data_IF_086156150532
#
_entry.id   IF_086156150532
#
_cell.length_a   1.000
_cell.length_b   1.000
_cell.length_c   1.000
_cell.angle_alpha   90.00
_cell.angle_beta   90.00
_cell.angle_gamma   90.00
#
_symmetry.space_group_name_H-M   'P 1'
#
loop_
_entity.id
_entity.type
_entity.pdbx_description
1 polymer ?
#
# COMPACT_ATOMS: atom_id res chain seq x y z
N UNK A 1 -27.64 -19.13 19.25
CA UNK A 1 -26.89 -18.00 19.32
C UNK A 1 -25.87 -17.93 18.26
N UNK A 2 -25.24 -17.40 17.07
CA UNK A 2 -24.93 -17.34 15.78
C UNK A 2 -23.12 -17.19 16.62
N UNK A 3 -22.85 -17.65 17.43
CA UNK A 3 -21.03 -17.69 17.71
C UNK A 3 -20.24 -18.23 17.00
N UNK A 4 -20.10 -18.79 16.30
CA UNK A 4 -19.21 -19.93 15.06
C UNK A 4 -19.12 -19.45 13.60
N UNK A 5 -19.58 -17.98 13.40
CA UNK A 5 -19.51 -17.27 11.70
C UNK A 5 -18.21 -16.40 12.13
N UNK A 6 -17.26 -16.85 11.35
CA UNK A 6 -15.98 -16.28 11.26
C UNK A 6 -15.98 -15.19 9.43
N UNK A 7 -15.74 -14.43 10.04
CA UNK A 7 -16.22 -13.45 8.89
C UNK A 7 -14.59 -12.72 8.29
N UNK A 8 -13.87 -12.83 7.29
CA UNK A 8 -12.80 -12.96 6.60
C UNK A 8 -12.85 -11.37 5.76
N UNK A 9 -12.11 -10.60 6.31
CA UNK A 9 -11.49 -9.84 5.54
C UNK A 9 -10.58 -9.26 4.40
N UNK A 10 -10.94 -8.79 3.05
CA UNK A 10 -9.41 -8.56 2.19
C UNK A 10 -9.60 -7.04 1.37
N UNK A 11 -9.18 -6.56 1.39
CA UNK A 11 -8.70 -5.70 0.64
C UNK A 11 -8.54 -5.65 -1.34
N UNK A 12 -9.28 -5.07 -1.94
CA UNK A 12 -9.36 -5.28 -2.92
C UNK A 12 -7.79 -5.21 -4.05
N UNK A 13 -6.83 -4.65 -3.43
CA UNK A 13 -5.69 -5.12 -4.06
C UNK A 13 -4.93 -6.41 -3.55
N UNK A 14 -5.04 -7.05 -2.55
CA UNK A 14 -4.89 -8.12 -2.61
C UNK A 14 -5.79 -9.32 -3.07
N UNK A 15 -7.15 -9.28 -3.18
CA UNK A 15 -8.30 -9.71 -3.94
C UNK A 15 -7.24 -10.12 -5.85
N UNK A 16 -6.69 -8.89 -6.28
CA UNK A 16 -6.08 -8.66 -7.37
C UNK A 16 -5.34 -9.71 -7.74
N UNK A 17 -3.97 -9.48 -6.36
CA UNK A 17 -2.54 -10.23 -6.26
C UNK A 17 -3.14 -11.73 -5.93
N UNK A 18 -3.99 -12.16 -5.76
CA UNK A 18 -4.53 -13.34 -5.18
C UNK A 18 -4.78 -14.05 -6.88
N UNK A 19 -5.87 -12.98 -7.56
CA UNK A 19 -5.71 -13.45 -9.20
C UNK A 19 -5.09 -13.70 -9.89
N UNK A 20 -3.95 -12.72 -10.02
CA UNK A 20 -2.77 -12.59 -10.85
C UNK A 20 -2.45 -14.07 -10.44
N UNK A 21 -2.04 -13.89 -9.13
CA UNK A 21 -1.14 -15.63 -8.56
C UNK A 21 -1.67 -16.69 -9.30
N UNK A 22 -2.55 -16.88 -9.31
CA UNK A 22 -3.15 -17.85 -10.05
C UNK A 22 -3.30 -18.61 -12.02
N UNK A 23 -3.19 -16.97 -12.00
CA UNK A 23 -3.29 -16.93 -13.65
C UNK A 23 -1.69 -16.88 -13.84
N UNK A 24 -0.49 -16.28 -13.47
CA UNK A 24 0.47 -16.21 -13.95
C UNK A 24 1.50 -16.86 -13.05
N UNK A 25 0.93 -17.57 -12.28
CA UNK A 25 1.86 -18.44 -11.26
C UNK A 25 3.13 -17.57 -9.82
N UNK A 26 3.53 -16.59 -10.46
CA UNK A 26 4.27 -15.88 -9.28
C UNK A 26 3.34 -14.91 -8.84
N UNK A 27 4.35 -14.83 -7.49
CA UNK A 27 3.66 -13.72 -6.44
C UNK A 27 3.95 -12.14 -6.84
N UNK A 28 2.29 -11.65 -7.12
CA UNK A 28 2.28 -10.16 -7.33
C UNK A 28 2.20 -9.50 -6.32
N UNK A 29 3.47 -8.42 -6.09
CA UNK A 29 3.56 -8.08 -5.12
C UNK A 29 3.58 -5.89 -5.44
N UNK A 30 2.77 -6.17 -6.44
CA UNK A 30 3.08 -4.54 -6.83
C UNK A 30 1.84 -4.13 -5.88
N UNK A 31 1.87 -2.87 -5.66
CA UNK A 31 1.06 -2.10 -4.62
C UNK A 31 0.78 -0.44 -5.67
N UNK A 32 -0.50 -0.10 -4.89
CA UNK A 32 -0.63 1.19 -5.67
C UNK A 32 -1.14 1.99 -4.39
N UNK A 33 -0.39 3.40 -3.82
CA UNK A 33 -0.69 3.78 -2.93
C UNK A 33 -1.50 4.92 -3.01
N UNK A 34 -1.89 6.03 -2.33
CA UNK A 34 -2.07 7.60 -2.02
C UNK A 34 -0.95 7.93 -1.02
N UNK A 35 -0.08 8.80 -2.45
CA UNK A 35 1.01 9.55 -1.26
C UNK A 35 0.36 10.99 -1.25
N UNK A 36 0.05 11.17 -0.03
CA UNK A 36 -0.26 12.65 -0.02
C UNK A 36 -0.10 12.63 1.55
N UNK A 37 -0.87 14.22 1.81
CA UNK A 37 -0.47 15.30 3.11
C UNK A 37 -0.36 16.54 2.81
N UNK A 38 -0.02 17.40 4.09
CA UNK A 38 0.05 18.81 3.65
C UNK A 38 1.52 19.07 3.46
N UNK A 39 2.93 18.28 3.56
CA UNK A 39 3.80 18.11 3.17
C UNK A 39 4.29 17.73 2.37
N UNK A 40 3.37 17.03 1.71
CA UNK A 40 3.70 15.92 0.01
C UNK A 40 3.91 17.57 -1.00
N UNK A 41 4.98 17.35 -2.03
CA UNK A 41 4.90 18.58 -2.78
C UNK A 41 3.86 18.33 -4.11
N UNK A 42 3.85 16.57 -4.56
CA UNK A 42 2.55 16.57 -5.44
C UNK A 42 2.28 15.02 -4.80
N UNK A 43 0.84 15.46 -4.19
CA UNK A 43 -0.04 14.43 -3.95
C UNK A 43 -0.50 13.83 -5.55
N UNK A 44 -0.08 12.27 -5.15
CA UNK A 44 -0.66 11.34 -6.52
C UNK A 44 -0.84 9.55 -5.98
N UNK A 45 -1.34 9.00 -7.01
CA UNK A 45 -1.32 7.59 -6.69
C UNK A 45 -0.14 7.34 -7.34
N UNK A 46 1.34 6.69 -6.51
CA UNK A 46 2.40 6.02 -6.36
C UNK A 46 1.94 4.39 -6.49
N UNK A 47 2.69 3.53 -7.75
CA UNK A 47 2.98 2.03 -7.76
C UNK A 47 4.59 2.32 -7.02
N UNK A 48 4.27 1.11 -6.12
CA UNK A 48 5.25 0.56 -5.16
C UNK A 48 5.22 -0.91 -5.54
N UNK A 49 6.01 -1.15 -4.21
CA UNK A 49 6.23 -3.09 -3.72
C UNK A 49 5.95 -3.13 -2.64
N UNK A 50 5.22 -4.14 -2.16
CA UNK A 50 4.90 -4.57 -0.80
C UNK A 50 6.56 -4.28 0.07
N UNK A 51 6.41 -3.76 1.09
CA UNK A 51 7.97 -3.54 1.99
C UNK A 51 8.57 -2.79 1.35
N UNK A 52 8.20 -1.92 0.52
CA UNK A 52 9.27 -0.92 0.02
C UNK A 52 9.44 0.47 1.11
N UNK A 53 10.84 1.08 1.19
CA UNK A 53 11.73 1.51 2.22
C UNK A 53 10.51 2.91 1.87
N UNK A 54 10.25 3.26 2.90
CA UNK A 54 9.29 4.58 2.80
C UNK A 54 10.19 6.21 2.10
N UNK A 55 11.59 6.06 2.87
CA UNK A 55 12.73 6.79 2.87
C UNK A 55 12.88 7.10 1.24
N UNK A 56 13.11 6.28 0.72
CA UNK A 56 13.95 6.35 -0.55
C UNK A 56 12.41 6.38 -1.33
N UNK A 57 11.32 6.04 -1.20
CA UNK A 57 9.83 6.18 -1.89
C UNK A 57 9.71 7.89 -1.66
N UNK A 58 9.99 8.22 -0.65
CA UNK A 58 9.54 9.88 -0.57
C UNK A 58 10.84 10.80 -0.51
N UNK A 59 11.73 10.58 -1.15
CA UNK A 59 13.34 11.31 -1.45
C UNK A 59 12.67 12.15 -2.69
N UNK A 60 12.28 13.59 -1.85
CA UNK A 60 12.31 14.52 -3.53
C UNK A 60 11.16 14.87 -3.08
N UNK A 61 10.25 13.85 -2.72
CA UNK A 61 8.78 14.42 -2.60
C UNK A 61 8.12 15.06 -1.55
N UNK A 62 8.61 15.09 -0.73
CA UNK A 62 8.54 16.03 0.41
C UNK A 62 8.73 17.66 0.88
N UNK A 63 8.00 18.33 1.35
CA UNK A 63 8.64 19.72 1.77
C UNK A 63 9.78 19.86 3.05
N UNK A 64 11.07 20.44 2.86
CA UNK A 64 11.72 20.98 3.91
C UNK A 64 11.00 20.77 5.26
N UNK A 65 11.01 20.61 6.53
CA UNK A 65 10.92 20.48 7.57
C UNK A 65 10.59 19.37 8.58
N UNK A 66 9.84 19.22 9.58
CA UNK A 66 9.55 17.83 10.40
C UNK A 66 8.49 16.94 9.61
N UNK A 67 8.84 15.90 9.26
CA UNK A 67 7.52 15.05 8.42
C UNK A 67 7.02 13.80 9.21
N UNK A 68 6.26 14.05 9.32
CA UNK A 68 5.82 12.46 10.01
C UNK A 68 5.43 11.73 9.18
N UNK A 69 5.97 10.64 8.91
CA UNK A 69 5.79 9.87 8.08
C UNK A 69 4.55 8.26 8.19
N UNK A 70 3.39 8.32 7.60
CA UNK A 70 2.46 6.89 8.54
C UNK A 70 2.46 6.32 7.26
N UNK A 71 2.86 4.78 7.73
CA UNK A 71 3.11 3.75 6.64
C UNK A 71 1.38 2.88 6.64
N UNK A 72 0.32 2.45 5.51
CA UNK A 72 -0.22 1.97 6.08
C UNK A 72 0.17 0.76 4.78
N UNK A 73 1.29 0.53 4.34
CA UNK A 73 1.19 -0.36 3.35
C UNK A 73 1.65 -1.80 4.15
N UNK A 74 1.74 -2.02 5.52
CA UNK A 74 2.12 -3.16 5.90
C UNK A 74 0.60 -3.38 7.09
N UNK A 75 -0.51 -3.34 6.54
CA UNK A 75 -1.61 -3.91 7.34
C UNK A 75 -2.79 -4.66 6.96
#
# INVERSE_FOLDING_TARGET
>A
MSLNKQVWHLNYQDAIAIGKLFLDGELYCERIIALGGPQVTSPRLVKTTLGASLEDLLAGELQEGENRVISRLGA
#
